data_IF_901106271778
#
_entry.id   IF_901106271778
#
_cell.length_a   1.000
_cell.length_b   1.000
_cell.length_c   1.000
_cell.angle_alpha   90.00
_cell.angle_beta   90.00
_cell.angle_gamma   90.00
#
_symmetry.space_group_name_H-M   'P 1'
#
loop_
_entity.id
_entity.type
_entity.pdbx_description
1 polymer ?
#
# COMPACT_ATOMS: atom_id res chain seq x y z
N UNK A 1 15.96 0.78 2.48
CA UNK A 1 16.12 -0.43 2.62
C UNK A 1 16.72 -1.52 0.85
N UNK A 2 16.89 -2.79 1.53
CA UNK A 2 17.09 -4.07 0.04
C UNK A 2 15.76 -3.91 -0.07
N UNK A 3 15.16 -3.57 -1.83
CA UNK A 3 14.01 -4.13 -2.20
C UNK A 3 13.61 -5.56 -2.21
N UNK A 4 12.27 -6.25 -1.48
CA UNK A 4 12.12 -7.32 -1.13
C UNK A 4 10.81 -7.61 -1.59
N UNK A 5 10.24 -8.77 -1.35
CA UNK A 5 8.47 -9.04 -1.29
C UNK A 5 8.30 -8.74 0.54
N UNK A 6 7.18 -7.99 0.76
CA UNK A 6 6.99 -8.78 2.17
C UNK A 6 5.26 -8.16 1.95
N UNK A 7 5.01 -8.63 3.47
CA UNK A 7 3.27 -8.93 3.50
C UNK A 7 2.68 -8.04 4.68
N UNK A 8 2.08 -7.49 4.04
CA UNK A 8 1.09 -6.17 4.53
C UNK A 8 0.23 -7.04 5.92
N UNK A 9 -0.27 -5.89 6.50
CA UNK A 9 -1.30 -6.69 7.72
C UNK A 9 -2.32 -5.02 7.50
N UNK A 10 -3.56 -5.19 7.66
CA UNK A 10 -4.33 -4.66 8.08
C UNK A 10 -4.49 -4.27 9.32
N UNK A 11 -5.01 -3.08 9.62
CA UNK A 11 -5.32 -2.19 10.56
C UNK A 11 -6.27 -1.78 11.43
N UNK A 12 -7.02 -1.12 10.29
CA UNK A 12 -8.39 -0.54 10.26
C UNK A 12 -9.69 -1.06 8.85
N UNK A 13 -9.83 -2.21 9.74
CA UNK A 13 -11.38 -2.59 8.59
C UNK A 13 -12.07 -1.65 8.23
N UNK A 14 -12.74 -1.00 9.30
CA UNK A 14 -13.93 -0.21 9.32
C UNK A 14 -13.93 0.81 8.24
N UNK A 15 -12.62 1.54 7.80
CA UNK A 15 -12.16 2.44 6.65
C UNK A 15 -12.88 2.36 5.73
N UNK A 16 -13.73 2.96 5.10
CA UNK A 16 -14.24 2.66 3.70
C UNK A 16 -12.85 1.98 2.00
N UNK A 17 -11.89 2.50 2.35
CA UNK A 17 -10.82 1.85 1.47
C UNK A 17 -10.98 0.60 2.02
N UNK A 18 -10.79 0.38 2.79
CA UNK A 18 -10.37 -1.25 3.21
C UNK A 18 -11.43 -2.36 3.13
N UNK A 19 -12.93 -1.84 2.86
CA UNK A 19 -14.00 -2.63 2.55
C UNK A 19 -13.71 -3.73 1.85
N UNK A 20 -13.64 -4.90 2.25
CA UNK A 20 -13.49 -6.25 1.61
C UNK A 20 -12.01 -6.38 0.79
N UNK A 21 -11.27 -5.68 1.12
CA UNK A 21 -10.10 -5.72 1.17
C UNK A 21 -9.31 -6.91 2.17
N UNK A 22 -8.45 -7.90 2.02
CA UNK A 22 -7.91 -8.77 2.54
C UNK A 22 -7.11 -8.53 3.91
N UNK A 23 -7.06 -9.38 5.39
CA UNK A 23 -6.27 -9.00 6.38
C UNK A 23 -4.99 -9.03 5.99
N UNK A 24 -4.68 -9.43 5.64
CA UNK A 24 -3.42 -9.61 4.91
C UNK A 24 -2.98 -9.88 3.13
N UNK A 25 -2.15 -9.44 2.76
CA UNK A 25 -1.52 -9.40 1.44
C UNK A 25 -0.25 -9.31 1.15
N UNK A 26 0.67 -10.09 0.39
CA UNK A 26 1.66 -9.70 0.11
C UNK A 26 1.74 -8.85 -1.00
N UNK A 27 2.75 -7.90 -1.33
CA UNK A 27 3.50 -6.71 -1.79
C UNK A 27 4.82 -7.42 -2.98
N UNK A 28 4.41 -6.81 -4.39
CA UNK A 28 5.70 -7.48 -5.20
C UNK A 28 7.41 -6.76 -4.99
N UNK A 29 7.70 -7.08 -5.15
CA UNK A 29 9.25 -6.72 -4.78
C UNK A 29 9.22 -4.90 -4.67
N UNK A 30 9.43 -4.23 -3.42
CA UNK A 30 9.48 -2.85 -3.09
C UNK A 30 10.65 -2.45 -2.27
N UNK A 31 10.83 -1.23 -2.11
CA UNK A 31 11.35 -0.58 -0.85
C UNK A 31 10.40 -0.66 0.29
N UNK A 32 10.19 -1.23 1.43
CA UNK A 32 9.80 -1.30 2.63
C UNK A 32 10.53 0.06 3.55
N UNK A 33 9.74 1.62 3.03
CA UNK A 33 10.14 2.47 3.72
C UNK A 33 9.94 2.39 5.43
N UNK A 34 10.87 2.71 6.03
CA UNK A 34 10.62 2.74 7.46
C UNK A 34 11.52 4.02 8.10
N UNK A 35 10.54 4.25 9.50
CA UNK A 35 11.56 5.19 9.96
C UNK A 35 11.10 6.38 10.31
N UNK A 36 9.64 6.55 9.55
CA UNK A 36 8.90 8.07 9.00
C UNK A 36 9.46 8.93 10.38
N UNK A 37 9.33 10.59 9.59
CA UNK A 37 9.30 11.57 10.09
C UNK A 37 8.31 12.56 9.44
N UNK A 38 7.64 12.91 10.41
CA UNK A 38 6.81 13.94 9.74
C UNK A 38 6.54 14.75 10.73
N UNK A 39 5.75 15.82 10.31
CA UNK A 39 5.06 17.30 10.96
C UNK A 39 3.34 17.00 11.16
N UNK A 40 3.44 16.13 10.29
CA UNK A 40 1.74 14.79 9.69
C UNK A 40 1.79 13.96 10.97
N UNK A 41 -0.02 13.93 11.35
CA UNK A 41 -0.07 12.84 11.95
C UNK A 41 -1.23 11.84 11.34
N UNK A 42 -0.68 10.79 11.74
CA UNK A 42 -1.46 9.27 10.90
C UNK A 42 -2.89 9.86 11.44
N UNK A 43 -3.93 9.44 10.92
CA UNK A 43 -5.39 9.84 11.24
C UNK A 43 -5.65 8.32 11.45
N UNK A 44 -5.54 7.14 10.06
CA UNK A 44 -5.94 6.12 10.46
C UNK A 44 -4.97 5.37 9.44
N UNK A 45 -4.04 4.00 10.33
CA UNK A 45 -3.18 3.31 9.75
C UNK A 45 -4.30 1.99 9.32
N UNK A 46 -3.76 1.72 8.03
CA UNK A 46 -5.11 0.85 6.91
C UNK A 46 -3.93 -0.27 6.86
N UNK A 47 -2.74 -0.27 6.71
CA UNK A 47 -1.72 -1.38 6.47
C UNK A 47 -0.44 -0.97 6.95
N UNK A 48 -0.01 -1.67 7.75
CA UNK A 48 1.39 -1.62 8.37
C UNK A 48 2.36 -3.14 7.40
N UNK A 49 3.44 -3.37 7.59
CA UNK A 49 4.55 -4.36 7.48
C UNK A 49 5.44 -4.37 8.32
N UNK A 50 5.84 -5.66 8.84
CA UNK A 50 7.39 -5.55 9.39
C UNK A 50 8.54 -5.28 8.80
N UNK A 51 9.29 -3.87 9.10
CA UNK A 51 10.63 -3.88 8.10
C UNK A 51 11.43 -4.76 9.17
N UNK A 52 12.08 -6.04 8.29
CA UNK A 52 13.18 -7.05 8.60
C UNK A 52 14.41 -6.56 9.07
N UNK A 53 15.50 -6.56 9.87
CA UNK A 53 16.50 -6.10 10.59
C UNK A 53 17.30 -6.27 9.01
N UNK A 54 16.95 -7.81 8.83
CA UNK A 54 18.12 -8.72 8.18
C UNK A 54 18.25 -8.02 6.60
N UNK A 55 16.88 -7.06 6.02
CA UNK A 55 16.76 -5.95 5.03
C UNK A 55 17.81 -5.17 5.55
N UNK A 56 17.78 -4.70 6.23
CA UNK A 56 18.58 -3.42 6.76
C UNK A 56 17.26 -2.42 7.65
N UNK A 57 16.15 -3.14 7.49
CA UNK A 57 15.20 -2.27 8.46
C UNK A 57 15.11 -1.93 9.96
N UNK A 58 14.14 -1.29 10.09
CA UNK A 58 13.92 -1.07 11.95
C UNK A 58 13.31 -2.20 12.83
N UNK A 59 13.11 -3.17 12.02
CA UNK A 59 12.91 -4.34 13.55
C UNK A 59 11.62 -4.38 14.19
N UNK A 60 10.57 -3.44 13.27
CA UNK A 60 9.02 -3.30 13.80
C UNK A 60 7.74 -2.80 12.88
N UNK A 61 6.89 -3.25 13.14
CA UNK A 61 5.59 -2.83 12.32
C UNK A 61 5.79 -1.35 11.63
N UNK A 62 5.46 -1.05 10.30
CA UNK A 62 6.07 0.02 10.04
C UNK A 62 5.05 0.77 9.53
N UNK A 63 4.24 1.79 9.29
CA UNK A 63 2.89 1.93 8.84
C UNK A 63 3.28 2.88 7.28
N UNK A 64 2.37 1.40 6.07
CA UNK A 64 2.98 1.69 4.77
C UNK A 64 1.82 2.39 3.86
N UNK A 65 0.54 2.09 4.33
CA UNK A 65 -0.73 2.67 4.02
C UNK A 65 -1.38 3.30 5.35
N UNK A 66 -1.94 4.72 4.77
CA UNK A 66 -2.70 5.66 5.98
C UNK A 66 -3.17 6.77 5.35
N UNK A 67 -3.97 7.57 6.30
CA UNK A 67 -4.28 8.56 6.02
C UNK A 67 -3.80 9.67 6.80
N UNK A 68 -4.05 10.98 6.59
CA UNK A 68 -3.62 11.72 7.19
C UNK A 68 -4.14 13.21 7.84
N UNK A 69 -4.25 13.55 8.91
CA UNK A 69 -5.20 14.15 9.65
C UNK A 69 -3.95 15.71 9.19
N UNK A 70 -5.50 16.80 8.61
CA UNK A 70 -5.02 17.75 7.79
C UNK A 70 -6.48 18.81 7.86
N UNK A 71 -7.05 19.39 8.85
CA UNK A 71 -7.88 20.00 9.39
C UNK A 71 -9.19 19.22 8.65
N UNK A 72 -9.58 19.59 7.85
CA UNK A 72 -11.12 19.52 6.94
C UNK A 72 -10.79 18.49 5.51
N UNK A 73 -9.65 18.32 5.05
CA UNK A 73 -8.80 17.64 3.74
C UNK A 73 -8.62 15.99 4.06
N UNK A 74 -9.40 15.03 3.26
CA UNK A 74 -9.22 13.88 2.96
C UNK A 74 -7.67 14.26 2.82
N UNK A 75 -6.61 13.41 3.47
CA UNK A 75 -5.10 13.01 2.34
C UNK A 75 -5.17 11.62 3.00
N UNK A 76 -5.08 11.17 1.55
CA UNK A 76 -4.58 9.44 1.39
C UNK A 76 -3.11 9.18 1.22
N UNK A 77 -2.13 8.47 2.15
CA UNK A 77 -0.63 8.31 1.35
C UNK A 77 -0.55 7.03 1.57
N UNK A 78 0.26 6.90 0.46
CA UNK A 78 0.81 5.49 0.59
C UNK A 78 2.47 5.21 0.47
N UNK A 79 3.32 4.30 0.49
CA UNK A 79 4.70 4.35 0.51
C UNK A 79 5.16 3.37 -0.21
N UNK A 80 4.30 2.28 -1.09
CA UNK A 80 4.23 1.41 -1.86
C UNK A 80 4.67 2.18 -3.54
N UNK A 81 5.35 1.61 -4.14
CA UNK A 81 5.20 1.93 -5.84
C UNK A 81 6.16 2.53 -5.68
N UNK A 82 7.34 2.18 -5.66
CA UNK A 82 9.20 2.43 -5.92
C UNK A 82 8.95 2.49 -7.37
N UNK A 83 9.11 3.55 -7.96
CA UNK A 83 9.03 3.89 -9.77
C UNK A 83 10.45 3.26 -9.70
N UNK A 84 10.47 2.54 -10.68
CA UNK A 84 11.97 1.74 -11.48
C UNK A 84 12.41 2.84 -12.62
N UNK A 85 13.31 2.53 -13.30
CA UNK A 85 13.79 3.27 -14.87
C UNK A 85 12.98 3.14 -16.05
N UNK A 86 11.73 1.99 -15.72
CA UNK A 86 10.96 1.85 -16.65
C UNK A 86 9.74 0.99 -15.96
N UNK A 87 8.37 1.26 -16.59
CA UNK A 87 7.16 0.58 -16.30
C UNK A 87 7.52 -1.28 -16.12
N UNK A 88 8.31 -1.65 -17.61
CA UNK A 88 8.17 -2.74 -17.34
C UNK A 88 9.33 -3.43 -16.28
N UNK A 89 9.99 -2.66 -15.82
CA UNK A 89 11.25 -2.92 -14.55
C UNK A 89 10.40 -2.63 -13.28
N UNK A 90 9.53 -2.26 -13.32
CA UNK A 90 8.75 -1.86 -11.98
C UNK A 90 7.66 -2.50 -11.42
N UNK A 91 8.03 -3.87 -10.30
CA UNK A 91 7.11 -5.12 -9.68
C UNK A 91 6.42 -4.05 -9.10
N UNK A 92 6.58 -2.82 -8.36
CA UNK A 92 6.43 -2.28 -6.88
C UNK A 92 4.82 -1.88 -7.67
N UNK A 93 5.06 -0.72 -8.99
CA UNK A 93 3.90 -0.52 -9.39
C UNK A 93 2.90 -0.96 -10.50
N UNK A 94 3.46 -2.29 -10.38
CA UNK A 94 2.89 -3.55 -11.27
C UNK A 94 1.87 -4.25 -10.55
N UNK A 95 2.36 -3.99 -9.00
CA UNK A 95 1.36 -5.06 -7.87
C UNK A 95 -0.17 -4.75 -8.19
N UNK A 96 -1.08 -5.39 -8.01
CA UNK A 96 -2.65 -5.31 -8.09
C UNK A 96 -2.96 -4.71 -7.25
N UNK A 97 -2.25 -5.32 -5.81
CA UNK A 97 -2.15 -4.62 -4.58
C UNK A 97 -2.16 -3.21 -4.46
N UNK A 98 -0.98 -3.02 -4.88
CA UNK A 98 -1.11 -1.36 -4.80
C UNK A 98 -1.40 -0.64 -5.51
N UNK A 99 -1.84 -1.14 -6.94
CA UNK A 99 -2.61 -0.38 -7.96
C UNK A 99 -4.15 0.01 -7.48
N UNK A 100 -4.97 -0.69 -6.74
CA UNK A 100 -6.38 -1.11 -6.28
C UNK A 100 -6.29 -0.75 -5.34
N UNK A 101 -5.37 -0.20 -4.13
CA UNK A 101 -5.21 0.39 -3.24
C UNK A 101 -4.88 1.94 -3.47
N UNK A 102 -4.13 2.33 -4.32
CA UNK A 102 -4.35 3.77 -4.80
C UNK A 102 -5.28 4.43 -5.16
N UNK A 103 -5.98 3.50 -6.67
CA UNK A 103 -7.36 4.20 -7.01
C UNK A 103 -8.42 4.23 -6.01
N UNK A 104 -8.45 2.95 -5.01
CA UNK A 104 -9.13 3.67 -3.98
C UNK A 104 -9.03 4.52 -2.90
N UNK A 105 -7.39 4.37 -2.60
CA UNK A 105 -7.40 6.05 -1.76
C UNK A 105 -7.85 7.20 -2.63
N UNK A 106 -7.12 7.45 -3.82
CA UNK A 106 -7.69 8.62 -4.63
C UNK A 106 -9.42 8.94 -4.26
N UNK A 107 -10.24 7.42 -4.61
CA UNK A 107 -11.51 7.69 -4.93
C UNK A 107 -12.02 8.28 -4.05
N UNK A 108 -11.82 7.72 -2.46
CA UNK A 108 -12.05 8.50 -0.66
C UNK A 108 -11.34 9.14 -0.85
N UNK A 109 -10.40 10.22 -1.14
CA UNK A 109 -9.93 11.78 -1.28
C UNK A 109 -10.63 12.54 -1.77
N UNK A 110 -10.79 11.93 -3.02
CA UNK A 110 -12.20 13.02 -3.83
C UNK A 110 -13.36 13.40 -3.45
N UNK A 111 -13.89 11.98 -2.82
CA UNK A 111 -15.46 11.64 -2.63
C UNK A 111 -15.81 11.81 -1.42
N UNK A 112 -14.82 10.72 -0.68
CA UNK A 112 -15.03 10.18 0.87
C UNK A 112 -15.93 8.75 0.78
N UNK A 113 -15.96 8.43 -0.51
CA UNK A 113 -16.92 7.30 -0.47
C UNK A 113 -15.41 6.27 -1.13
N UNK A 114 -15.68 4.85 -1.46
CA UNK A 114 -15.11 3.78 -2.10
C UNK A 114 -16.04 3.08 -2.79
N UNK A 115 -16.53 2.72 -4.42
CA UNK A 115 -17.15 2.05 -5.09
C UNK A 115 -16.49 0.96 -5.61
N UNK A 116 -15.31 1.13 -5.87
CA UNK A 116 -13.79 0.04 -6.73
C UNK A 116 -14.46 -1.10 -5.81
N UNK A 117 -14.54 -2.10 -6.35
CA UNK A 117 -14.66 -3.83 -6.46
C UNK A 117 -13.04 -4.18 -5.99
N UNK A 118 -13.02 -4.72 -5.12
CA UNK A 118 -11.89 -5.93 -5.16
C UNK A 118 -11.83 -6.15 -6.26
N UNK A 119 -10.75 -6.81 -6.70
CA UNK A 119 -10.80 -7.62 -8.47
C UNK A 119 -10.51 -9.08 -7.75
N UNK A 120 -10.67 -10.11 -9.05
CA UNK A 120 -10.70 -11.47 -8.10
C UNK A 120 -8.64 -12.09 -8.43
N UNK A 121 -7.95 -10.72 -9.16
CA UNK A 121 -6.35 -11.00 -9.10
C UNK A 121 -6.04 -10.51 -8.01
N UNK A 122 -6.67 -9.84 -7.14
CA UNK A 122 -6.07 -9.17 -5.66
C UNK A 122 -4.96 -9.70 -5.16
N UNK A 123 -3.82 -9.80 -4.69
CA UNK A 123 -2.81 -10.60 -4.34
C UNK A 123 -3.14 -10.99 -2.68
N UNK A 124 -2.89 -12.26 -2.58
CA UNK A 124 -2.83 -13.09 -1.17
C UNK A 124 -1.91 -13.18 -0.24
N UNK A 125 -1.86 -13.44 0.74
CA UNK A 125 -0.88 -13.56 1.82
C UNK A 125 0.56 -14.22 1.59
N UNK A 126 -0.01 -15.28 0.91
CA UNK A 126 1.25 -16.10 -0.06
C UNK A 126 1.83 -15.66 -1.58
N UNK A 127 1.14 -15.31 -1.92
CA UNK A 127 1.24 -14.96 -3.64
C UNK A 127 1.07 -13.55 -4.25
N UNK A 128 1.90 -12.52 -4.50
CA UNK A 128 1.77 -11.95 -5.28
C UNK A 128 1.39 -11.86 -6.36
N UNK A 129 0.69 -10.58 -6.87
CA UNK A 129 0.01 -10.55 -8.15
C UNK A 129 0.32 -9.06 -9.23
N UNK A 130 0.82 -9.57 -10.21
CA UNK A 130 1.98 -8.00 -11.23
C UNK A 130 0.87 -7.86 -12.49
N UNK A 131 0.43 -6.97 -12.89
CA UNK A 131 -0.41 -6.39 -13.83
C UNK A 131 0.52 -5.86 -15.25
N UNK A 132 1.06 -6.73 -15.92
CA UNK A 132 2.57 -6.74 -16.47
C UNK A 132 1.93 -6.11 -18.08
N UNK A 133 0.53 -5.83 -18.89
CA UNK A 133 -0.18 -5.69 -19.54
C UNK A 133 -0.73 -3.92 -19.47
N UNK A 134 0.36 -3.28 -19.68
CA UNK A 134 0.41 -2.01 -19.88
C UNK A 134 -0.15 -2.42 -21.53
N UNK A 135 -1.31 -2.17 -21.98
CA UNK A 135 -1.30 -1.67 -23.22
C UNK A 135 -1.58 0.02 -23.68
N UNK A 136 -0.03 0.52 -24.12
CA UNK A 136 0.20 1.62 -24.79
C UNK A 136 -0.97 1.94 -25.64
#
# INVERSE_FOLDING_TARGET
GKQHEYVLNARNHEHPIMKGLPNKWKHAQDELYDRMRGPGNIKDCLYTAYSDKGTGGSGREEPLIFTVDYGNARIFHTMLGHAGETVENCPAMQCAGFQITLLRGAEWAATGKVTQKVPADFPTEKQVSNRSNYKR
#
